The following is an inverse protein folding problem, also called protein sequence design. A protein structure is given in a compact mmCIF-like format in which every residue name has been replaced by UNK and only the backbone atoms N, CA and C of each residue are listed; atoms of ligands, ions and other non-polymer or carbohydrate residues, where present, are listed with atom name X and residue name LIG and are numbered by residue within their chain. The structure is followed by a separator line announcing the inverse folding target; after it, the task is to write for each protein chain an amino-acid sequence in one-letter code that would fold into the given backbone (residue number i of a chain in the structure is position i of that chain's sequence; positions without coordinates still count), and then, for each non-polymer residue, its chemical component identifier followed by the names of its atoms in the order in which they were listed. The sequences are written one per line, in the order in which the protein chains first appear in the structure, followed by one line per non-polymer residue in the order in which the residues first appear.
data_IF_677252962901
#
_entry.id   IF_677252962901
#
_cell.length_a   1.000
_cell.length_b   1.000
_cell.length_c   1.000
_cell.angle_alpha   90.00
_cell.angle_beta   90.00
_cell.angle_gamma   90.00
#
_symmetry.space_group_name_H-M   'P 1'
#
loop_
_entity.id
_entity.type
_entity.pdbx_description
1 polymer ?
#
# COMPACT_ATOMS: atom_id res chain seq x y z
N UNK A 1 -38.57 26.60 -2.46
CA UNK A 1 -36.99 26.68 -2.12
C UNK A 1 -37.02 25.22 -1.67
N UNK A 2 -36.38 25.01 -2.98
CA UNK A 2 -36.17 23.27 -3.21
C UNK A 2 -34.85 23.02 -2.26
N UNK A 3 -35.31 22.59 -1.33
CA UNK A 3 -33.70 21.61 -0.53
C UNK A 3 -33.11 20.96 -1.29
N UNK A 4 -32.00 20.76 -1.61
CA UNK A 4 -30.94 19.70 -2.14
C UNK A 4 -30.18 18.69 -0.96
N UNK A 5 -31.19 17.78 -0.95
CA UNK A 5 -30.69 16.72 0.06
C UNK A 5 -29.43 16.58 -0.54
N UNK A 6 -27.90 16.61 -0.19
CA UNK A 6 -26.84 16.07 -0.79
C UNK A 6 -26.67 15.27 -0.44
N UNK A 7 -27.12 13.82 -1.07
CA UNK A 7 -27.01 12.29 -0.41
C UNK A 7 -25.40 12.02 -1.36
N UNK A 8 -24.69 11.91 0.24
CA UNK A 8 -23.87 11.40 0.33
C UNK A 8 -22.59 11.57 1.25
N UNK A 9 -23.28 11.95 2.19
CA UNK A 9 -22.67 11.70 3.85
C UNK A 9 -23.45 11.28 4.71
N UNK A 10 -23.66 9.72 4.82
CA UNK A 10 -24.48 8.58 5.85
C UNK A 10 -22.94 9.22 7.09
N UNK A 11 -23.86 9.69 7.96
CA UNK A 11 -23.04 9.57 9.42
C UNK A 11 -22.17 8.33 9.33
N UNK A 12 -20.85 8.30 10.37
CA UNK A 12 -19.87 7.05 10.37
C UNK A 12 -21.44 6.47 11.47
N UNK A 13 -21.25 4.94 11.57
CA UNK A 13 -21.95 4.25 12.82
C UNK A 13 -21.12 4.72 13.98
N UNK A 14 -22.06 4.63 15.19
CA UNK A 14 -21.58 5.61 16.70
C UNK A 14 -20.07 4.76 16.88
N UNK A 15 -20.20 3.39 16.44
CA UNK A 15 -18.97 2.38 16.74
C UNK A 15 -17.79 2.44 15.71
N UNK A 16 -17.80 3.44 15.34
CA UNK A 16 -16.53 3.82 14.23
C UNK A 16 -15.64 4.61 14.16
N UNK A 17 -14.22 4.28 14.75
CA UNK A 17 -13.44 5.36 14.91
C UNK A 17 -12.57 5.87 13.59
N UNK A 18 -12.33 7.44 13.51
CA UNK A 18 -11.54 7.81 12.39
C UNK A 18 -10.07 7.89 13.15
N UNK A 19 -9.23 7.54 12.65
CA UNK A 19 -8.04 7.44 12.97
C UNK A 19 -7.24 7.56 11.16
N UNK A 20 -5.52 8.33 12.15
CA UNK A 20 -4.55 8.61 10.58
C UNK A 20 -4.09 7.21 10.33
N UNK A 21 -3.40 6.96 9.60
CA UNK A 21 -2.71 6.40 9.20
C UNK A 21 -0.86 6.52 10.49
N UNK A 22 -0.80 7.51 10.70
CA UNK A 22 0.05 7.69 11.55
C UNK A 22 0.17 6.88 12.50
N UNK A 23 -0.93 7.27 13.69
CA UNK A 23 -1.75 6.14 14.36
C UNK A 23 -1.82 4.64 14.08
N UNK A 24 -1.63 4.18 13.42
CA UNK A 24 -2.30 2.67 13.15
C UNK A 24 -1.13 2.14 12.36
N UNK A 25 -0.42 2.74 11.86
CA UNK A 25 0.94 1.95 11.08
C UNK A 25 1.90 3.07 11.33
N UNK A 26 3.04 2.48 10.39
CA UNK A 26 4.67 2.51 10.19
C UNK A 26 4.70 2.15 8.77
N UNK A 27 5.80 3.17 8.12
CA UNK A 27 5.95 2.79 6.71
C UNK A 27 7.44 2.69 6.83
N UNK A 28 8.41 1.71 5.99
CA UNK A 28 9.91 1.98 5.71
C UNK A 28 10.15 1.85 4.01
N UNK A 29 10.42 2.31 3.16
CA UNK A 29 11.07 2.83 1.85
C UNK A 29 12.00 1.48 1.30
N UNK A 30 12.10 0.75 0.50
CA UNK A 30 12.46 -0.23 -0.31
C UNK A 30 13.81 0.42 -0.52
N UNK A 31 14.97 -0.27 -1.25
CA UNK A 31 16.00 0.02 -1.65
C UNK A 31 16.54 0.21 -3.14
N UNK A 32 17.00 1.26 -3.45
CA UNK A 32 18.01 0.72 -5.16
C UNK A 32 19.04 0.11 -5.11
N UNK A 33 18.94 -0.85 -6.40
CA UNK A 33 20.26 -1.58 -6.50
C UNK A 33 20.90 -1.14 -8.14
N UNK A 34 21.86 -0.48 -8.31
CA UNK A 34 22.11 -0.62 -9.57
C UNK A 34 21.99 -1.41 -10.65
N UNK A 35 22.18 -1.37 -11.47
CA UNK A 35 21.46 -3.04 -12.97
C UNK A 35 22.61 -3.46 -12.92
N UNK A 36 23.92 -3.34 -13.11
CA UNK A 36 25.23 -3.97 -12.76
C UNK A 36 25.34 -5.45 -11.75
N UNK A 37 24.36 -4.70 -10.47
CA UNK A 37 24.41 -5.41 -9.43
C UNK A 37 23.07 -6.45 -9.25
N UNK A 38 22.24 -6.48 -10.58
CA UNK A 38 21.09 -7.30 -10.70
C UNK A 38 21.15 -8.80 -11.39
N UNK A 39 20.47 -9.34 -10.67
CA UNK A 39 20.71 -11.20 -11.52
C UNK A 39 19.84 -11.11 -12.44
N UNK A 40 19.86 -11.80 -13.80
CA UNK A 40 18.69 -12.09 -15.00
C UNK A 40 18.23 -13.34 -14.05
N UNK A 41 18.66 -14.13 -12.95
CA UNK A 41 18.07 -15.37 -12.78
C UNK A 41 18.69 -15.68 -10.86
N UNK A 42 17.77 -16.35 -10.25
CA UNK A 42 17.89 -16.48 -9.27
C UNK A 42 19.12 -17.52 -8.64
N UNK A 43 19.48 -17.45 -7.46
CA UNK A 43 20.59 -18.28 -6.83
C UNK A 43 19.83 -18.37 -5.49
N UNK A 44 20.99 -19.78 -4.98
CA UNK A 44 20.22 -19.99 -3.62
C UNK A 44 19.98 -18.85 -2.76
N UNK A 45 20.68 -17.86 -2.56
CA UNK A 45 20.98 -16.59 -1.73
C UNK A 45 20.00 -14.89 -2.27
N UNK A 46 20.00 -15.28 -3.70
CA UNK A 46 19.04 -14.13 -4.28
C UNK A 46 17.72 -14.32 -4.20
N UNK A 47 16.93 -12.81 -3.78
CA UNK A 47 16.00 -12.88 -3.75
C UNK A 47 14.91 -12.07 -4.85
N UNK A 48 14.19 -12.42 -5.57
CA UNK A 48 12.94 -11.70 -6.41
C UNK A 48 13.21 -10.08 -6.32
N UNK A 49 13.26 -9.06 -6.90
CA UNK A 49 13.69 -7.75 -6.93
C UNK A 49 12.61 -7.12 -7.55
N UNK A 50 11.27 -6.84 -6.20
CA UNK A 50 9.89 -6.03 -6.77
C UNK A 50 10.08 -5.04 -7.54
N UNK A 51 9.73 -4.64 -8.65
CA UNK A 51 10.28 -3.42 -9.42
C UNK A 51 8.74 -3.36 -9.74
N UNK A 52 8.44 -2.02 -10.29
CA UNK A 52 7.26 -1.28 -11.15
C UNK A 52 7.51 -2.30 -12.65
N UNK A 53 8.50 -2.27 -12.97
CA UNK A 53 8.63 -2.95 -14.37
C UNK A 53 8.53 -4.48 -13.93
N UNK A 54 8.61 -5.23 -13.18
CA UNK A 54 9.00 -6.68 -13.12
C UNK A 54 7.25 -6.64 -12.59
N UNK A 55 5.92 -5.55 -12.14
CA UNK A 55 4.98 -6.17 -11.96
C UNK A 55 4.20 -5.90 -13.12
N UNK A 56 4.60 -4.95 -14.09
CA UNK A 56 3.80 -4.39 -15.54
C UNK A 56 4.53 -5.80 -16.13
N UNK A 57 5.75 -5.85 -16.33
CA UNK A 57 6.06 -6.57 -17.39
C UNK A 57 7.01 -8.01 -16.90
N UNK A 58 6.14 -8.72 -16.70
CA UNK A 58 6.49 -10.08 -16.28
C UNK A 58 7.02 -11.92 -16.49
N UNK A 59 7.69 -10.41 -18.00
CA UNK A 59 8.70 -11.59 -18.93
C UNK A 59 10.55 -11.42 -18.42
N UNK A 60 10.51 -10.26 -17.75
CA UNK A 60 11.78 -9.86 -17.31
C UNK A 60 12.13 -9.69 -15.94
N UNK A 61 13.00 -10.93 -14.72
CA UNK A 61 12.59 -10.71 -13.39
C UNK A 61 14.16 -10.52 -13.03
N UNK A 62 14.53 -9.69 -12.08
CA UNK A 62 15.77 -9.33 -11.40
C UNK A 62 15.74 -9.58 -10.04
N UNK A 63 16.84 -10.09 -9.76
CA UNK A 63 16.94 -10.64 -8.39
C UNK A 63 18.59 -10.16 -7.66
N UNK A 64 18.17 -9.92 -6.51
CA UNK A 64 19.30 -9.55 -5.57
C UNK A 64 19.93 -10.30 -4.53
N UNK A 65 21.16 -10.26 -4.12
CA UNK A 65 21.86 -11.10 -3.31
C UNK A 65 22.66 -10.53 -1.70
N UNK A 66 22.22 -8.52 -2.28
CA UNK A 66 23.09 -7.89 -1.11
C UNK A 66 21.65 -7.11 -0.52
N UNK A 67 21.10 -7.16 0.47
CA UNK A 67 20.06 -6.33 1.08
C UNK A 67 20.05 -6.66 2.61
N UNK A 68 19.42 -5.56 3.22
CA UNK A 68 18.78 -5.81 4.60
C UNK A 68 17.73 -6.59 4.74
N UNK A 69 17.04 -7.16 6.08
CA UNK A 69 15.84 -7.20 6.39
C UNK A 69 14.46 -6.54 6.28
N UNK A 70 14.72 -5.20 6.42
CA UNK A 70 13.91 -4.52 6.42
C UNK A 70 12.99 -4.20 5.43
N UNK A 71 13.65 -4.22 4.09
CA UNK A 71 13.01 -4.08 3.05
C UNK A 71 13.29 -5.60 2.34
N UNK A 72 12.64 -6.94 3.12
CA UNK A 72 11.99 -8.15 2.27
C UNK A 72 10.76 -8.25 2.95
N UNK A 73 10.01 -8.17 1.92
CA UNK A 73 8.78 -8.32 1.41
C UNK A 73 7.84 -9.96 1.47
N UNK A 74 7.04 -10.27 2.61
CA UNK A 74 6.23 -11.59 2.57
C UNK A 74 5.27 -11.18 1.98
N UNK A 75 4.62 -12.33 1.44
CA UNK A 75 2.79 -12.75 0.71
C UNK A 75 1.69 -11.59 1.82
N UNK A 76 2.17 -12.19 2.94
CA UNK A 76 1.94 -11.05 3.82
C UNK A 76 1.22 -9.62 4.46
N UNK A 77 2.50 -9.33 3.48
CA UNK A 77 2.64 -7.61 4.07
C UNK A 77 2.03 -6.97 2.21
N UNK A 78 1.69 -5.66 2.98
CA UNK A 78 1.04 -4.90 2.16
C UNK A 78 2.29 -3.85 1.51
N UNK A 79 2.57 -3.71 0.57
CA UNK A 79 3.20 -2.60 -0.63
C UNK A 79 2.81 -1.75 -1.20
N UNK A 80 2.55 -0.24 -1.31
CA UNK A 80 1.98 0.85 -1.62
C UNK A 80 3.20 1.21 -2.31
N UNK A 81 3.23 1.25 -3.76
CA UNK A 81 4.08 2.92 -4.31
C UNK A 81 3.67 4.06 -4.03
N UNK A 82 5.07 4.38 -3.67
CA UNK A 82 5.15 5.96 -3.38
C UNK A 82 5.29 6.70 -4.81
N UNK A 83 6.00 6.37 -5.71
CA UNK A 83 6.22 7.13 -6.75
C UNK A 83 5.89 6.04 -7.99
N UNK A 84 5.77 7.06 -9.67
CA UNK A 84 5.41 6.32 -10.59
C UNK A 84 4.10 5.98 -10.81
N UNK A 85 3.70 4.67 -9.97
CA UNK A 85 2.34 4.13 -10.34
C UNK A 85 1.39 4.93 -8.99
N UNK A 86 1.54 5.72 -7.97
CA UNK A 86 1.58 5.96 -6.58
C UNK A 86 0.04 5.61 -5.97
N UNK A 87 -0.01 5.06 -5.21
CA UNK A 87 -1.11 4.80 -4.73
C UNK A 87 -1.62 3.18 -4.95
N UNK A 88 -0.85 2.61 -6.24
CA UNK A 88 -1.03 1.04 -6.48
C UNK A 88 -0.48 0.26 -5.34
N UNK A 89 -1.58 -0.66 -4.79
CA UNK A 89 -1.58 -1.40 -3.69
C UNK A 89 -0.77 -3.05 -4.59
N UNK A 90 -0.20 -3.68 -3.82
CA UNK A 90 0.45 -5.51 -4.18
C UNK A 90 0.79 -6.04 -2.48
N UNK A 91 -0.21 -7.33 -3.11
CA UNK A 91 0.27 -8.19 -1.63
C UNK A 91 0.46 -9.05 -2.54
N UNK A 92 0.45 -10.57 -1.61
CA UNK A 92 0.42 -12.11 -1.79
C UNK A 92 1.96 -12.17 -2.57
N UNK A 93 3.10 -11.35 -2.64
CA UNK A 93 4.33 -11.03 -3.67
C UNK A 93 5.21 -11.52 -2.53
N UNK A 94 6.30 -12.20 -2.47
CA UNK A 94 7.48 -12.43 -1.86
C UNK A 94 9.06 -12.08 -2.81
N UNK A 95 9.97 -10.81 -1.52
CA UNK A 95 11.04 -10.76 -2.28
C UNK A 95 11.76 -9.31 -1.50
N UNK A 96 12.89 -8.64 -2.45
CA UNK A 96 13.16 -7.48 -1.81
C UNK A 96 12.70 -6.16 -3.04
N UNK A 97 12.16 -5.45 -2.11
CA UNK A 97 11.56 -4.23 -3.16
C UNK A 97 12.22 -3.02 -3.29
N UNK A 98 11.90 -2.51 -4.63
CA UNK A 98 12.65 -1.40 -4.81
C UNK A 98 11.85 0.29 -4.29
N UNK A 99 12.88 1.02 -4.16
CA UNK A 99 12.51 2.38 -3.30
C UNK A 99 11.55 3.14 -3.84
N UNK A 100 10.84 3.02 -4.67
CA UNK A 100 9.08 3.08 -5.24
C UNK A 100 8.35 2.66 -4.02
N UNK A 101 8.39 1.84 -3.35
CA UNK A 101 7.49 1.13 -2.78
C UNK A 101 7.67 1.88 -1.33
N UNK A 102 6.64 1.75 0.34
CA UNK A 102 6.37 1.71 0.97
C UNK A 102 5.96 0.01 1.59
N UNK A 103 6.74 -0.12 2.27
CA UNK A 103 6.05 -1.31 3.10
C UNK A 103 5.05 -0.90 3.97
N UNK A 104 3.84 -1.13 4.04
CA UNK A 104 3.40 -0.88 5.34
C UNK A 104 2.63 -1.59 6.75
N UNK A 105 3.49 -1.70 7.85
CA UNK A 105 3.28 -2.41 8.68
C UNK A 105 2.28 -1.68 9.53
N UNK A 106 1.48 -2.69 9.98
CA UNK A 106 0.09 -1.95 11.00
C UNK A 106 -0.13 -3.13 11.87
N UNK A 107 -0.79 -3.03 13.08
CA UNK A 107 -1.26 -3.81 14.09
C UNK A 107 -2.42 -4.67 13.71
N UNK A 108 -2.27 -6.22 13.46
CA UNK A 108 -2.79 -7.18 12.74
C UNK A 108 -4.40 -7.06 13.97
N UNK A 109 -3.86 -6.92 14.88
CA UNK A 109 -5.00 -7.18 16.19
C UNK A 109 -5.72 -6.16 16.12
N UNK A 110 -5.67 -5.15 15.71
CA UNK A 110 -6.30 -3.72 15.38
C UNK A 110 -7.20 -3.94 13.95
N UNK A 111 -6.01 -4.46 12.72
CA UNK A 111 -6.70 -3.96 11.40
C UNK A 111 -6.63 -4.97 10.96
N UNK A 112 -7.72 -5.69 9.98
CA UNK A 112 -7.89 -6.79 8.99
C UNK A 112 -7.06 -6.27 8.05
N UNK A 113 -6.19 -7.09 7.32
CA UNK A 113 -5.44 -6.87 6.14
C UNK A 113 -6.21 -6.58 4.85
N UNK A 114 -7.19 -7.22 4.45
CA UNK A 114 -7.86 -7.63 3.60
C UNK A 114 -8.49 -6.15 3.29
N UNK A 115 -9.21 -5.85 4.40
CA UNK A 115 -9.87 -4.37 4.75
C UNK A 115 -9.07 -3.08 4.62
N UNK A 116 -7.90 -3.32 4.89
CA UNK A 116 -6.62 -2.08 4.69
C UNK A 116 -6.49 -1.96 3.42
N UNK A 117 -6.17 -3.57 2.34
CA UNK A 117 -6.33 -3.53 0.96
C UNK A 117 -7.25 -2.93 0.12
N UNK A 118 -8.15 -3.01 0.71
CA UNK A 118 -9.73 -2.79 -0.09
C UNK A 118 -10.04 -0.78 0.37
N UNK A 119 -9.56 -0.70 1.89
CA UNK A 119 -9.76 0.98 1.59
C UNK A 119 -8.76 1.44 0.99
N UNK A 120 -7.60 1.54 0.95
CA UNK A 120 -6.66 1.63 -0.03
C UNK A 120 -6.89 1.82 -1.13
N UNK A 121 -7.35 0.96 -1.50
CA UNK A 121 -7.69 0.46 -3.25
C UNK A 121 -9.11 1.55 -3.72
N UNK A 122 -9.58 1.48 -3.13
CA UNK A 122 -11.44 2.75 -2.71
C UNK A 122 -10.53 3.89 -3.77
N UNK A 123 -11.97 4.16 -4.83
CA UNK A 123 -11.14 5.37 -5.68
C UNK A 123 -11.31 6.76 -4.99
N UNK A 124 -11.99 7.12 -4.02
CA UNK A 124 -12.13 8.13 -2.98
C UNK A 124 -10.80 8.38 -2.57
N UNK A 125 -10.49 6.84 -1.99
CA UNK A 125 -8.68 6.89 -1.16
C UNK A 125 -7.59 7.00 -2.53
N UNK A 126 -7.76 6.61 -3.11
CA UNK A 126 -6.80 6.56 -4.25
C UNK A 126 -6.72 8.32 -4.68
N UNK A 127 -8.06 8.97 -5.17
CA UNK A 127 -8.12 10.56 -5.37
C UNK A 127 -7.19 11.09 -4.12
N UNK A 128 -7.31 10.63 -2.98
CA UNK A 128 -6.57 11.59 -1.75
C UNK A 128 -5.25 11.51 -2.10
N UNK A 129 -4.93 10.26 -2.03
CA UNK A 129 -3.68 9.61 -1.86
C UNK A 129 -2.67 10.16 -3.07
N UNK A 130 -3.55 10.51 -4.62
CA UNK A 130 -2.35 11.22 -5.71
C UNK A 130 -2.50 12.80 -5.40
N UNK A 131 -3.79 13.03 -4.89
CA UNK A 131 -3.68 15.18 -4.01
C UNK A 131 -2.73 15.03 -3.53
N UNK A 132 -2.56 14.24 -2.74
CA UNK A 132 -1.60 14.66 -1.40
C UNK A 132 -0.20 14.27 -2.24
N UNK A 133 0.37 12.97 -3.01
CA UNK A 133 1.46 13.37 -3.70
C UNK A 133 1.99 14.36 -4.55
N UNK A 134 1.22 15.28 -4.91
CA UNK A 134 1.12 16.22 -5.66
C UNK A 134 0.71 16.03 -6.98
N UNK A 135 0.80 17.18 -7.62
CA UNK A 135 0.39 17.29 -10.02
C UNK A 135 1.81 17.63 -10.38
N UNK A 136 2.90 16.63 -10.01
CA UNK A 136 4.17 16.29 -11.19
C UNK A 136 3.95 15.74 -11.53
N UNK A 137 4.61 15.48 -12.65
CA UNK A 137 4.55 14.58 -13.84
C UNK A 137 5.01 13.32 -13.48
N UNK A 138 5.58 13.09 -11.88
CA UNK A 138 5.72 12.05 -11.83
C UNK A 138 5.26 12.29 -9.98
N UNK A 139 4.09 11.53 -9.53
CA UNK A 139 4.00 12.19 -8.33
C UNK A 139 4.42 11.28 -7.09
N UNK A 140 4.73 11.76 -5.94
CA UNK A 140 5.93 11.52 -5.17
C UNK A 140 5.01 11.06 -3.65
N UNK A 141 4.58 10.39 -3.05
CA UNK A 141 4.08 10.25 -1.88
C UNK A 141 4.86 10.32 -1.18
N UNK A 142 5.30 11.43 -0.37
CA UNK A 142 6.34 11.47 0.44
C UNK A 142 5.28 10.20 2.22
N UNK A 143 6.60 10.07 3.17
CA UNK A 143 5.98 9.67 4.33
C UNK A 143 5.04 10.80 5.52
N UNK A 144 5.22 12.30 5.73
CA UNK A 144 4.05 12.86 6.19
C UNK A 144 2.88 12.73 5.54
N UNK A 145 2.43 12.91 4.42
CA UNK A 145 1.70 12.68 3.66
C UNK A 145 1.43 11.38 3.71
N UNK A 146 1.54 10.21 3.33
CA UNK A 146 0.95 8.89 3.45
C UNK A 146 0.66 9.09 5.42
N UNK A 147 1.26 9.63 6.14
CA UNK A 147 0.86 9.08 7.59
C UNK A 147 -0.17 10.44 7.91
N UNK A 148 -0.75 11.43 6.92
CA UNK A 148 -1.74 12.45 7.41
C UNK A 148 -3.13 11.60 6.51
N UNK A 149 -3.01 10.57 5.86
CA UNK A 149 -4.43 10.28 5.55
C UNK A 149 -5.40 9.71 6.43
N UNK A 150 -6.53 9.69 6.79
CA UNK A 150 -7.33 9.30 7.28
C UNK A 150 -8.30 7.80 6.91
N UNK A 151 -8.49 6.91 7.75
CA UNK A 151 -8.96 5.58 7.01
C UNK A 151 -10.33 5.44 9.00
N UNK A 152 -11.52 5.23 8.35
CA UNK A 152 -12.58 4.92 9.18
C UNK A 152 -12.24 3.56 9.66
N UNK A 153 -12.43 3.18 10.86
CA UNK A 153 -11.69 1.93 11.54
C UNK A 153 -13.25 1.23 11.79
N UNK A 154 -13.92 0.49 11.43
CA UNK A 154 -14.71 -0.51 12.31
C UNK A 154 -14.57 -0.83 13.17
N UNK A 155 -15.26 -1.64 13.83
CA UNK A 155 -14.52 -3.43 14.35
C UNK A 155 -14.03 -4.02 13.74
N UNK A 156 -13.64 -5.09 14.41
CA UNK A 156 -12.38 -5.94 13.77
C UNK A 156 -13.54 -6.78 13.16
N UNK A 157 -14.31 -7.60 13.48
CA UNK A 157 -15.32 -8.50 13.01
C UNK A 157 -16.52 -7.33 11.94
N UNK A 158 -17.05 -6.27 11.85
CA UNK A 158 -17.43 -5.69 10.59
C UNK A 158 -16.42 -5.21 9.75
N UNK A 159 -14.89 -5.09 9.79
CA UNK A 159 -13.61 -5.07 8.85
C UNK A 159 -13.75 -6.07 8.15
N UNK A 160 -13.54 -7.08 9.15
CA UNK A 160 -13.84 -8.78 8.05
C UNK A 160 -15.38 -9.10 7.66
N UNK A 161 -16.31 -8.88 8.00
CA UNK A 161 -17.65 -8.56 6.77
C UNK A 161 -17.75 -7.78 6.04
N UNK A 162 -16.83 -6.55 6.11
CA UNK A 162 -16.95 -5.73 4.72
C UNK A 162 -16.07 -6.28 3.83
N UNK A 163 -14.76 -6.63 4.09
CA UNK A 163 -13.65 -7.39 3.40
C UNK A 163 -13.95 -8.57 2.78
N UNK A 164 -14.84 -9.58 3.45
CA UNK A 164 -15.33 -11.10 2.41
C UNK A 164 -16.52 -10.61 1.67
N UNK A 165 -17.55 -9.57 1.96
CA UNK A 165 -18.38 -9.43 0.64
C UNK A 165 -17.72 -8.43 0.06
N UNK A 166 -16.74 -7.80 -0.18
CA UNK A 166 -15.71 -7.29 -1.47
C UNK A 166 -15.09 -8.45 -1.85
N UNK A 167 -14.73 -9.38 -1.14
CA UNK A 167 -13.62 -10.07 -1.96
C UNK A 167 -14.45 -11.69 -2.82
N UNK A 168 -16.07 -11.47 -3.26
CA UNK A 168 -16.86 -11.91 -3.59
C UNK A 168 -16.75 -11.50 -5.64
#
# INVERSE_FOLDING_TARGET
MTERMDALTTPLPKDWEVKTFRDISTINQGLQIPISQRLKAPTEHAKFYITIQALNNRKEFEYIKTYNESVVCHKDDILMTRTGNTGMVITNIEGVFHNNFFKINFDRTLINKDFLVYFLSLEQTQKTILKKAGTSTIPDLNHNDFYSLSIPLPPLNEQIAIANVLSD
#
